data_IF_228542509670
#
_entry.id   IF_228542509670
#
_cell.length_a   1.000
_cell.length_b   1.000
_cell.length_c   1.000
_cell.angle_alpha   90.00
_cell.angle_beta   90.00
_cell.angle_gamma   90.00
#
_symmetry.space_group_name_H-M   'P 1'
#
loop_
_entity.id
_entity.type
_entity.pdbx_description
1 polymer ?
#
# COMPACT_ATOMS: atom_id res chain seq x y z
N UNK A 1 -18.69 2.99 -10.29
CA UNK A 1 -18.28 2.65 -8.74
C UNK A 1 -16.93 1.26 -8.98
N UNK A 2 -15.79 1.52 -7.81
CA UNK A 2 -14.95 1.06 -8.17
C UNK A 2 -13.44 1.70 -9.18
N UNK A 3 -14.27 2.46 -10.33
CA UNK A 3 -13.31 3.58 -10.65
C UNK A 3 -12.35 4.27 -9.80
N UNK A 4 -11.71 4.20 -10.83
CA UNK A 4 -10.56 5.62 -9.99
C UNK A 4 -10.61 6.77 -10.67
N UNK A 5 -10.39 7.82 -9.58
CA UNK A 5 -10.86 9.05 -9.81
C UNK A 5 -10.33 9.75 -11.18
N UNK A 6 -10.68 10.69 -11.83
CA UNK A 6 -10.16 11.66 -12.76
C UNK A 6 -8.92 11.34 -12.80
N UNK A 7 -8.75 12.18 -11.36
CA UNK A 7 -7.82 13.57 -10.96
C UNK A 7 -6.14 12.27 -10.78
N UNK A 8 -6.86 10.91 -10.65
CA UNK A 8 -5.64 9.53 -10.93
C UNK A 8 -5.45 8.80 -11.52
N UNK A 9 -6.29 9.10 -12.78
CA UNK A 9 -6.29 7.90 -13.68
C UNK A 9 -5.01 7.66 -14.51
N UNK A 10 -4.78 5.98 -14.50
CA UNK A 10 -3.75 5.72 -14.50
C UNK A 10 -3.45 6.44 -16.23
N UNK A 11 -1.88 6.71 -16.04
CA UNK A 11 -1.00 6.83 -17.58
C UNK A 11 -0.35 5.40 -18.35
N UNK A 12 0.10 6.32 -19.73
CA UNK A 12 0.35 5.04 -20.49
C UNK A 12 1.67 4.84 -19.67
N UNK A 13 1.65 3.58 -19.30
CA UNK A 13 2.77 2.47 -18.85
C UNK A 13 2.37 2.42 -16.94
N UNK A 14 1.68 2.86 -16.60
CA UNK A 14 1.35 2.51 -15.33
C UNK A 14 0.75 0.63 -15.54
N UNK A 15 1.13 -0.04 -14.13
CA UNK A 15 0.32 -1.21 -14.15
C UNK A 15 -1.00 -1.06 -12.96
N UNK A 16 -2.26 -1.32 -13.79
CA UNK A 16 -3.16 -1.78 -12.74
C UNK A 16 -3.39 -3.26 -12.24
N UNK A 17 -3.40 -3.12 -11.07
CA UNK A 17 -3.89 -4.27 -10.48
C UNK A 17 -5.05 -4.78 -10.14
N UNK A 18 -6.04 -5.63 -10.53
CA UNK A 18 -6.97 -6.02 -9.85
C UNK A 18 -6.80 -6.37 -8.95
N UNK A 19 -7.66 -6.25 -7.66
CA UNK A 19 -7.37 -7.24 -6.56
C UNK A 19 -8.90 -7.63 -5.94
N UNK A 20 -9.10 -8.30 -5.32
CA UNK A 20 -10.60 -8.70 -4.58
C UNK A 20 -10.64 -9.37 -3.13
N UNK A 21 -9.30 -8.64 -2.17
CA UNK A 21 -9.06 -8.68 -1.17
C UNK A 21 -8.31 -7.29 -0.80
N UNK A 22 -8.14 -7.23 1.10
CA UNK A 22 -7.29 -5.82 1.04
C UNK A 22 -6.02 -5.46 0.84
N UNK A 23 -5.06 -6.44 0.66
CA UNK A 23 -3.77 -6.04 0.76
C UNK A 23 -3.61 -6.51 -0.86
N UNK A 24 -2.54 -5.59 -1.26
CA UNK A 24 -1.93 -5.57 -2.62
C UNK A 24 -1.70 -7.00 -3.36
N UNK A 25 -0.84 -7.63 -2.10
CA UNK A 25 -0.38 -8.81 -2.66
C UNK A 25 -1.02 -9.88 -2.75
N UNK A 26 -2.46 -9.80 -2.19
CA UNK A 26 -3.21 -11.19 -1.87
C UNK A 26 -3.70 -11.32 -3.05
N UNK A 27 -3.01 -12.76 -3.38
CA UNK A 27 -3.69 -13.27 -5.02
C UNK A 27 -3.92 -12.49 -6.16
N UNK A 28 -2.73 -11.94 -6.35
CA UNK A 28 -2.58 -11.05 -7.05
C UNK A 28 -1.03 -11.12 -7.55
N UNK A 29 -0.67 -10.67 -9.22
CA UNK A 29 1.04 -10.46 -9.89
C UNK A 29 1.45 -9.61 -9.22
N UNK A 30 1.56 -8.48 -8.24
CA UNK A 30 2.05 -6.98 -7.65
C UNK A 30 2.99 -7.95 -7.45
N UNK A 31 3.77 -8.53 -6.74
CA UNK A 31 5.28 -9.13 -6.69
C UNK A 31 6.08 -9.80 -7.43
N UNK A 32 5.56 -9.88 -8.49
CA UNK A 32 6.40 -10.79 -9.87
C UNK A 32 6.71 -9.50 -10.65
N UNK A 33 5.69 -7.91 -10.46
CA UNK A 33 5.73 -6.70 -11.47
C UNK A 33 6.50 -6.31 -10.76
N UNK A 34 6.67 -5.85 -9.24
CA UNK A 34 7.66 -5.50 -8.66
C UNK A 34 9.20 -5.71 -8.44
N UNK A 35 9.26 -7.58 -8.64
CA UNK A 35 10.70 -7.92 -8.69
C UNK A 35 10.99 -7.42 -9.95
N UNK A 36 10.45 -8.00 -11.80
CA UNK A 36 10.51 -7.34 -12.48
C UNK A 36 11.34 -6.15 -13.25
N UNK A 37 10.43 -5.29 -12.01
CA UNK A 37 10.97 -3.80 -12.29
C UNK A 37 12.16 -3.35 -11.23
N UNK A 38 12.49 -4.15 -10.56
CA UNK A 38 13.85 -4.51 -9.35
C UNK A 38 13.52 -2.99 -8.09
N UNK A 39 12.30 -2.79 -8.08
CA UNK A 39 11.74 -2.01 -6.84
C UNK A 39 12.25 -2.96 -5.94
N UNK A 40 12.77 -1.79 -4.75
CA UNK A 40 13.19 -2.21 -3.92
C UNK A 40 12.51 -1.29 -2.34
N UNK A 41 11.85 -0.37 -2.69
CA UNK A 41 11.21 0.74 -2.00
C UNK A 41 9.81 1.01 -2.44
N UNK A 42 8.52 1.06 -1.87
CA UNK A 42 7.27 1.58 -2.06
C UNK A 42 6.67 2.48 -1.03
N UNK A 43 6.07 3.36 -1.71
CA UNK A 43 5.59 4.27 -1.44
C UNK A 43 4.04 3.91 -1.51
N UNK A 44 3.38 4.12 -0.60
CA UNK A 44 2.01 3.40 -0.32
C UNK A 44 0.97 4.62 -0.16
N UNK A 45 0.07 4.74 -0.90
CA UNK A 45 -1.62 5.84 -0.48
C UNK A 45 -2.33 5.41 -0.62
N UNK A 46 -3.23 6.20 -0.64
CA UNK A 46 -5.19 6.07 -1.07
C UNK A 46 -5.78 5.72 0.51
N UNK A 47 -6.83 4.69 0.11
CA UNK A 47 -7.74 4.67 1.37
C UNK A 47 -8.08 2.81 1.18
N UNK A 48 -8.37 2.48 2.60
CA UNK A 48 -8.36 3.24 4.07
C UNK A 48 -7.24 2.54 4.45
N UNK A 49 -7.00 3.81 5.36
CA UNK A 49 -5.46 3.60 6.31
C UNK A 49 -5.42 2.45 6.88
N UNK A 50 -6.35 2.05 7.54
CA UNK A 50 -6.09 1.07 8.66
C UNK A 50 -6.91 -0.42 7.83
N UNK A 51 -7.04 -0.44 6.63
CA UNK A 51 -7.42 -1.37 6.23
C UNK A 51 -6.15 -2.44 4.85
N UNK A 52 -7.13 -1.53 4.09
CA UNK A 52 -6.22 -1.95 2.37
C UNK A 52 -4.63 -1.59 2.74
N UNK A 53 -4.65 -0.16 3.11
CA UNK A 53 -3.18 0.45 2.80
C UNK A 53 -2.11 -0.28 4.16
N UNK A 54 -2.58 -0.06 5.44
CA UNK A 54 -2.10 -1.17 6.47
C UNK A 54 -1.95 -2.64 5.67
N UNK A 55 -2.72 -3.68 5.34
CA UNK A 55 -2.48 -4.82 5.24
C UNK A 55 -1.01 -5.12 4.14
N UNK A 56 -1.70 -3.77 3.02
CA UNK A 56 -0.52 -3.72 1.44
C UNK A 56 0.66 -3.40 2.75
N UNK A 57 1.43 -2.32 3.38
CA UNK A 57 2.32 -2.17 3.90
C UNK A 57 2.81 -3.37 4.82
N UNK A 58 2.41 -4.01 5.23
CA UNK A 58 2.71 -5.25 6.19
C UNK A 58 3.41 -6.44 5.20
N UNK A 59 2.28 -6.87 4.06
CA UNK A 59 2.55 -7.56 3.12
C UNK A 59 4.01 -7.43 2.88
N UNK A 60 4.12 -6.06 2.13
CA UNK A 60 5.27 -5.33 1.41
C UNK A 60 6.62 -5.55 2.64
N UNK A 61 6.38 -5.50 3.46
CA UNK A 61 7.69 -5.20 4.57
C UNK A 61 7.67 -6.87 4.76
N UNK A 62 6.90 -7.29 5.08
CA UNK A 62 7.15 -8.95 5.08
C UNK A 62 7.96 -9.97 4.10
N UNK A 63 7.76 -9.11 2.44
CA UNK A 63 8.41 -9.24 1.73
C UNK A 63 10.10 -8.87 1.31
N UNK A 64 10.29 -8.01 2.47
CA UNK A 64 11.71 -7.38 2.58
C UNK A 64 11.90 -6.20 1.58
N UNK A 65 10.78 -5.70 1.06
CA UNK A 65 10.33 -4.09 0.58
C UNK A 65 10.83 -2.61 1.84
N UNK A 66 11.50 -1.64 1.21
CA UNK A 66 11.36 -0.83 2.07
C UNK A 66 9.64 0.35 2.25
N UNK A 67 9.09 0.40 2.87
CA UNK A 67 7.99 1.31 2.84
C UNK A 67 7.50 2.24 3.44
N UNK A 68 7.13 3.49 2.73
CA UNK A 68 6.54 4.43 3.45
C UNK A 68 5.31 5.19 3.06
N UNK A 69 4.78 5.48 3.80
CA UNK A 69 3.28 5.88 3.61
C UNK A 69 3.21 7.16 4.11
N UNK A 70 3.17 8.24 3.40
CA UNK A 70 3.02 9.87 3.56
C UNK A 70 1.17 9.82 4.06
N UNK A 71 1.41 10.28 5.67
CA UNK A 71 0.35 10.81 6.44
C UNK A 71 -0.81 11.49 5.55
N UNK A 72 -0.28 12.83 4.85
CA UNK A 72 -1.16 13.48 3.85
C UNK A 72 -1.91 12.66 2.35
N UNK A 73 -1.02 11.54 2.28
CA UNK A 73 -1.58 10.53 0.89
C UNK A 73 -2.70 9.78 1.31
N UNK A 74 -2.97 9.46 2.43
CA UNK A 74 -4.00 8.65 3.16
C UNK A 74 -4.83 8.85 4.01
N UNK A 75 -6.31 8.19 3.82
CA UNK A 75 -7.66 8.37 4.35
C UNK A 75 -8.43 7.33 5.52
N UNK A 76 -8.53 7.42 6.72
CA UNK A 76 -9.01 6.91 7.20
C UNK A 76 -10.85 6.95 7.92
N UNK A 77 -11.54 6.07 8.17
CA UNK A 77 -12.90 6.30 8.39
C UNK A 77 -12.94 7.30 10.01
N UNK A 78 -12.09 6.62 10.51
CA UNK A 78 -11.70 7.15 11.98
C UNK A 78 -10.44 7.80 12.38
N UNK A 79 -10.08 8.78 12.50
CA UNK A 79 -8.78 9.34 12.91
C UNK A 79 -8.04 8.53 13.92
N UNK A 80 -8.67 7.79 15.05
CA UNK A 80 -7.82 7.08 16.11
C UNK A 80 -7.14 5.26 15.19
N UNK A 81 -8.31 4.97 14.30
CA UNK A 81 -7.56 4.26 13.30
C UNK A 81 -6.33 4.29 12.30
N UNK A 82 -6.47 5.36 12.31
CA UNK A 82 -5.89 5.80 11.12
C UNK A 82 -4.25 6.33 11.69
N UNK A 83 -4.57 7.06 12.68
CA UNK A 83 -3.02 7.53 13.69
C UNK A 83 -2.25 5.92 14.43
N UNK A 84 -3.69 4.85 14.76
CA UNK A 84 -2.73 3.14 14.79
C UNK A 84 -2.28 2.94 13.86
N UNK A 85 -2.92 2.52 12.80
CA UNK A 85 -1.88 1.85 11.58
C UNK A 85 -1.07 2.67 11.43
N UNK A 86 -0.74 3.88 11.24
CA UNK A 86 0.14 4.16 10.69
C UNK A 86 1.25 4.27 11.80
N UNK A 87 1.29 4.40 13.21
CA UNK A 87 2.06 3.65 14.14
C UNK A 87 2.46 2.44 13.39
N UNK A 88 1.65 1.57 13.90
CA UNK A 88 1.83 -0.20 13.63
C UNK A 88 3.30 -0.35 11.86
N UNK A 89 2.82 0.69 11.25
CA UNK A 89 3.71 0.29 9.81
C UNK A 89 4.91 1.35 10.52
N UNK A 90 5.29 1.95 11.26
CA UNK A 90 6.12 3.26 10.90
C UNK A 90 6.89 2.81 12.31
N UNK A 91 6.70 2.34 13.47
CA UNK A 91 7.34 2.14 14.29
C UNK A 91 7.37 0.55 15.00
N UNK A 92 6.20 -0.28 14.81
CA UNK A 92 5.99 -1.52 15.66
C UNK A 92 5.98 -2.38 14.81
N UNK A 93 6.02 -2.42 13.30
CA UNK A 93 6.39 -3.50 12.03
C UNK A 93 7.24 -3.49 11.34
N UNK A 94 8.28 -2.24 11.52
CA UNK A 94 9.61 -2.20 10.77
C UNK A 94 10.61 -3.56 11.54
N UNK A 95 11.12 -4.09 10.38
CA UNK A 95 12.17 -5.18 10.32
C UNK A 95 13.36 -4.41 10.98
N UNK A 96 13.57 -4.94 12.11
CA UNK A 96 15.17 -4.75 12.55
C UNK A 96 16.11 -4.96 11.87
N UNK A 97 16.68 -4.18 11.06
CA UNK A 97 17.90 -4.77 9.71
C UNK A 97 19.16 -4.26 10.46
#
# INVERSE_FOLDING_TARGET
GAEVVQELAPQDGDLVIPKVSYSGFFRTDLEDRLRELGVEKLIITGCVTNICVLYTAVDALMRGYEVEVPEDCVAALDEEDGRFALKQIREVLKPRR
#
